data_IF_181835259543
#
_entry.id   IF_181835259543
#
_cell.length_a   1.000
_cell.length_b   1.000
_cell.length_c   1.000
_cell.angle_alpha   90.00
_cell.angle_beta   90.00
_cell.angle_gamma   90.00
#
_symmetry.space_group_name_H-M   'P 1'
#
loop_
_entity.id
_entity.type
_entity.pdbx_description
1 polymer ?
#
# COMPACT_ATOMS: atom_id res chain seq x y z
N UNK A 1 -1.40 24.36 32.43
CA UNK A 1 -0.94 24.40 30.76
C UNK A 1 -1.52 22.68 30.92
N UNK A 2 -3.22 22.26 30.06
CA UNK A 2 -3.57 21.91 29.89
C UNK A 2 -2.83 20.63 28.85
N UNK A 3 -2.03 19.55 29.62
CA UNK A 3 -1.48 18.46 28.32
C UNK A 3 -2.68 17.61 27.18
N UNK A 4 -3.02 18.78 26.37
CA UNK A 4 -3.68 18.29 25.20
C UNK A 4 -2.76 17.17 24.65
N UNK A 5 -3.07 15.79 25.01
CA UNK A 5 -2.58 14.57 24.10
C UNK A 5 -2.21 15.09 22.40
N UNK A 6 -1.40 13.66 22.18
CA UNK A 6 -1.52 14.09 20.38
C UNK A 6 -2.75 14.22 19.75
N UNK A 7 -2.79 15.02 18.82
CA UNK A 7 -3.91 15.49 17.92
C UNK A 7 -3.96 14.36 17.63
N UNK A 8 -2.89 13.59 16.35
CA UNK A 8 -2.42 12.84 15.07
C UNK A 8 -1.91 11.29 16.24
N UNK A 9 -2.80 10.13 15.47
CA UNK A 9 -1.92 8.93 16.24
C UNK A 9 -1.36 8.14 14.52
N UNK A 10 0.01 8.23 14.54
CA UNK A 10 0.23 7.36 13.18
C UNK A 10 0.61 5.94 13.18
N UNK A 11 -0.52 5.68 12.52
CA UNK A 11 -0.49 3.79 12.81
C UNK A 11 0.45 3.27 11.70
N UNK A 12 1.33 2.63 12.21
CA UNK A 12 2.12 1.49 11.26
C UNK A 12 2.30 0.27 11.53
N UNK A 13 1.31 -0.79 10.67
CA UNK A 13 1.62 -2.07 10.86
C UNK A 13 3.22 -2.86 10.15
N UNK A 14 3.96 -3.93 10.86
CA UNK A 14 4.69 -3.99 10.62
C UNK A 14 4.46 -5.90 10.30
N UNK A 15 5.50 -6.19 9.40
CA UNK A 15 6.21 -7.63 9.80
C UNK A 15 7.32 -8.22 8.76
N UNK A 16 8.45 -8.68 9.41
CA UNK A 16 9.61 -8.99 8.80
C UNK A 16 10.67 -8.03 7.94
N UNK A 17 9.77 -6.72 8.37
CA UNK A 17 11.17 -5.77 7.86
C UNK A 17 11.65 -4.87 8.38
N UNK A 18 12.47 -5.30 9.39
CA UNK A 18 13.12 -4.28 10.30
C UNK A 18 13.79 -3.16 9.55
N UNK A 19 14.51 -3.32 8.75
CA UNK A 19 15.35 -2.11 7.74
C UNK A 19 14.72 -0.86 7.02
N UNK A 20 13.61 -1.39 6.44
CA UNK A 20 12.39 -0.75 5.81
C UNK A 20 11.41 -0.22 7.25
N UNK A 21 11.37 -0.33 8.15
CA UNK A 21 10.57 0.04 9.51
C UNK A 21 11.86 0.90 9.74
N UNK A 22 12.64 1.09 10.09
CA UNK A 22 13.64 2.12 10.53
C UNK A 22 13.74 3.44 9.34
N UNK A 23 13.81 3.43 8.11
CA UNK A 23 13.53 4.20 7.44
C UNK A 23 12.29 4.98 7.57
N UNK A 24 11.63 4.03 7.53
CA UNK A 24 9.75 4.72 8.04
C UNK A 24 9.96 6.06 9.41
N UNK A 25 10.43 5.30 10.10
CA UNK A 25 10.52 5.60 11.38
C UNK A 25 11.28 7.21 11.27
N UNK A 26 12.64 6.69 10.45
CA UNK A 26 13.30 8.06 10.57
C UNK A 26 12.45 9.39 9.75
N UNK A 27 12.04 8.72 8.94
CA UNK A 27 11.18 10.03 7.84
C UNK A 27 9.84 10.45 8.77
N UNK A 28 9.32 9.75 9.95
CA UNK A 28 8.57 10.46 10.93
C UNK A 28 9.01 11.43 11.85
N UNK A 29 10.42 11.07 12.45
CA UNK A 29 11.21 12.04 13.15
C UNK A 29 11.41 13.16 12.22
N UNK A 30 11.27 13.05 11.12
CA UNK A 30 11.71 14.20 10.26
C UNK A 30 10.63 15.28 9.28
N UNK A 31 9.31 14.95 10.57
CA UNK A 31 8.02 15.79 10.11
C UNK A 31 8.38 17.29 10.80
N UNK A 32 7.62 18.19 10.00
CA UNK A 32 7.74 19.73 9.90
C UNK A 32 6.53 19.96 10.92
N UNK A 33 5.70 19.16 11.30
CA UNK A 33 4.53 19.08 12.29
C UNK A 33 5.13 18.46 13.54
N UNK A 34 5.21 19.32 14.65
CA UNK A 34 6.12 19.60 15.57
C UNK A 34 5.21 17.59 16.42
N UNK A 35 6.67 17.21 17.09
CA UNK A 35 6.68 16.25 17.43
C UNK A 35 5.29 15.79 18.49
N UNK A 36 5.38 16.86 19.40
CA UNK A 36 4.14 16.92 20.33
C UNK A 36 2.63 17.06 20.18
N UNK A 37 2.62 17.22 18.39
CA UNK A 37 1.33 16.99 18.34
C UNK A 37 0.73 15.46 17.48
N UNK A 38 1.99 14.61 17.44
CA UNK A 38 1.78 13.51 17.11
C UNK A 38 2.29 12.21 18.00
N UNK A 39 1.79 11.16 18.24
CA UNK A 39 2.19 9.96 18.84
C UNK A 39 2.61 8.99 16.85
N UNK A 40 3.51 8.15 17.41
CA UNK A 40 3.81 6.68 16.12
C UNK A 40 3.48 5.58 17.02
N UNK A 41 3.27 4.52 16.68
CA UNK A 41 2.41 3.16 17.26
C UNK A 41 2.99 2.33 16.07
N UNK A 42 3.77 1.28 16.18
CA UNK A 42 4.09 0.13 15.25
C UNK A 42 3.41 -0.78 16.42
N UNK A 43 2.69 -1.72 15.39
CA UNK A 43 2.24 -3.02 15.51
C UNK A 43 2.61 -4.53 14.52
N UNK A 44 3.26 -4.85 15.31
CA UNK A 44 4.28 -5.57 15.12
C UNK A 44 3.21 -7.61 14.76
N UNK A 45 3.13 -7.94 13.41
CA UNK A 45 1.88 -8.69 13.05
C UNK A 45 2.36 -10.01 13.15
N UNK A 46 3.41 -10.45 13.80
CA UNK A 46 3.93 -11.91 14.08
C UNK A 46 5.19 -12.06 13.58
N UNK A 47 6.47 -10.90 13.38
CA UNK A 47 7.59 -11.13 12.77
C UNK A 47 8.20 -12.51 13.50
N UNK A 48 9.03 -12.87 12.82
CA UNK A 48 9.92 -13.94 13.09
C UNK A 48 11.13 -13.82 15.00
N UNK A 49 11.16 -12.43 14.45
CA UNK A 49 12.08 -11.68 15.38
C UNK A 49 11.35 -10.25 15.32
N UNK A 50 10.90 -9.43 17.04
CA UNK A 50 10.73 -8.56 16.92
C UNK A 50 11.55 -7.05 16.97
N UNK A 51 11.11 -6.10 16.35
CA UNK A 51 12.38 -5.26 15.75
C UNK A 51 12.71 -4.16 16.97
N UNK A 52 12.89 -5.10 18.08
CA UNK A 52 13.74 -4.08 19.35
C UNK A 52 14.27 -3.47 18.84
N UNK A 53 15.44 -3.47 18.16
CA UNK A 53 16.85 -3.03 18.08
C UNK A 53 16.48 -1.97 17.46
N UNK A 54 15.64 -1.98 16.05
CA UNK A 54 14.81 -0.49 16.12
C UNK A 54 14.55 0.25 16.65
N UNK A 55 13.35 -0.18 17.45
CA UNK A 55 12.68 0.30 18.29
C UNK A 55 13.38 1.19 19.78
N UNK A 56 14.78 0.85 19.76
CA UNK A 56 15.64 1.08 20.69
C UNK A 56 16.13 2.62 20.09
N UNK A 57 16.79 2.50 18.99
CA UNK A 57 16.90 4.42 18.19
C UNK A 57 15.92 5.43 18.50
N UNK A 58 14.38 4.61 18.48
CA UNK A 58 13.23 5.39 18.25
C UNK A 58 12.55 5.23 19.47
N UNK A 59 12.89 5.88 20.67
CA UNK A 59 12.46 5.93 21.89
C UNK A 59 11.21 6.31 22.61
N UNK A 60 10.34 7.40 21.29
CA UNK A 60 9.22 7.95 21.40
C UNK A 60 7.96 6.96 20.70
N UNK A 61 8.64 5.72 19.95
CA UNK A 61 7.65 4.67 19.23
C UNK A 61 7.16 3.82 20.16
N UNK A 62 5.69 3.66 19.84
CA UNK A 62 5.39 2.63 20.94
C UNK A 62 5.07 1.20 20.01
N UNK A 63 5.80 0.29 21.13
CA UNK A 63 5.46 -1.02 19.77
C UNK A 63 4.07 -1.66 20.63
N UNK A 64 3.32 -2.09 19.79
CA UNK A 64 2.47 -3.28 19.82
C UNK A 64 2.58 -4.25 19.24
N UNK A 65 1.50 -5.54 19.93
CA UNK A 65 1.88 -7.01 19.09
C UNK A 65 0.61 -6.84 18.55
N UNK A 66 0.08 -7.91 17.82
CA UNK A 66 -0.60 -8.66 17.02
C UNK A 66 -0.70 -9.68 16.65
N UNK A 67 -1.28 -10.65 17.09
CA UNK A 67 -1.14 -12.47 16.82
C UNK A 67 -2.27 -12.53 15.28
N UNK A 68 -3.32 -11.90 15.48
CA UNK A 68 -4.09 -12.38 14.35
C UNK A 68 -3.58 -11.43 13.18
N UNK A 69 -3.39 -12.68 12.15
CA UNK A 69 -2.58 -12.15 10.90
C UNK A 69 -3.37 -11.20 9.98
N UNK A 70 -2.70 -10.48 9.31
CA UNK A 70 -3.18 -8.98 8.18
C UNK A 70 -2.70 -7.57 8.51
N UNK A 71 -2.87 -7.01 8.08
CA UNK A 71 -2.33 -5.54 8.15
C UNK A 71 -3.75 -5.03 8.66
N UNK A 72 -4.94 -5.37 8.23
CA UNK A 72 -6.12 -4.76 8.83
C UNK A 72 -6.22 -5.00 10.27
N UNK A 73 -5.78 -6.32 10.46
CA UNK A 73 -5.75 -6.42 12.33
C UNK A 73 -4.67 -5.90 13.04
N UNK A 74 -3.55 -5.60 12.18
CA UNK A 74 -2.48 -4.66 13.17
C UNK A 74 -2.72 -3.55 13.00
N UNK A 75 -3.69 -2.99 12.11
CA UNK A 75 -4.03 -2.10 11.84
C UNK A 75 -5.45 -1.22 13.36
N UNK A 76 -6.16 -2.10 13.05
CA UNK A 76 -7.61 -2.08 14.47
C UNK A 76 -6.39 -1.95 15.85
N UNK A 77 -5.30 -2.83 16.08
CA UNK A 77 -4.90 -3.52 17.35
C UNK A 77 -4.25 -1.64 17.10
N UNK A 78 -3.54 -1.22 16.38
CA UNK A 78 -3.18 0.14 16.77
C UNK A 78 -4.30 1.16 16.80
N UNK A 79 -5.25 1.65 16.25
CA UNK A 79 -6.41 2.33 16.81
C UNK A 79 -6.59 1.96 17.64
N UNK A 80 -7.50 0.59 18.47
CA UNK A 80 -7.67 0.64 19.65
C UNK A 80 -6.64 1.19 20.98
N UNK A 81 -5.38 1.86 20.46
CA UNK A 81 -4.84 1.79 21.32
C UNK A 81 -4.40 3.51 21.62
N UNK A 82 -4.59 4.13 20.31
CA UNK A 82 -4.31 5.76 19.82
C UNK A 82 -4.89 6.06 20.75
N UNK A 83 -4.38 7.17 20.96
CA UNK A 83 -5.07 8.58 21.98
C UNK A 83 -5.65 9.62 20.45
N UNK A 84 -5.16 9.86 19.93
CA UNK A 84 -5.23 10.85 18.70
C UNK A 84 -6.38 10.89 18.27
N UNK A 85 -6.78 11.85 18.28
CA UNK A 85 -8.69 11.96 17.38
C UNK A 85 -8.53 11.88 16.18
N UNK A 86 -7.21 11.83 14.94
CA UNK A 86 -6.74 11.89 13.81
C UNK A 86 -5.99 10.63 13.64
N UNK A 87 -6.72 9.46 13.18
CA UNK A 87 -5.32 8.44 12.61
C UNK A 87 -5.02 8.91 11.02
N UNK A 88 -3.45 8.49 11.08
CA UNK A 88 -2.87 8.43 9.94
C UNK A 88 -2.16 7.29 9.62
N UNK A 89 -2.38 6.55 8.53
CA UNK A 89 -1.79 5.07 8.50
C UNK A 89 -0.50 5.01 7.35
N UNK A 90 0.64 4.35 7.63
CA UNK A 90 1.29 4.50 6.77
C UNK A 90 2.02 2.87 6.94
N UNK A 91 2.35 2.43 5.67
CA UNK A 91 3.10 1.08 6.05
C UNK A 91 4.59 1.35 6.31
N UNK A 92 4.67 -0.01 6.55
CA UNK A 92 6.45 -0.08 7.21
C UNK A 92 7.56 -0.17 6.20
N UNK A 93 7.12 -0.06 5.17
CA UNK A 93 8.07 0.10 3.57
C UNK A 93 7.75 1.35 3.23
N UNK A 94 7.42 2.20 3.64
CA UNK A 94 7.15 3.57 3.11
C UNK A 94 7.78 4.50 3.99
N UNK A 95 7.94 5.36 3.02
CA UNK A 95 8.62 6.81 3.98
C UNK A 95 7.87 8.19 3.85
N UNK A 96 7.40 8.90 4.61
CA UNK A 96 6.57 10.22 4.91
C UNK A 96 7.28 11.25 4.44
N UNK A 97 6.75 12.12 3.48
CA UNK A 97 6.98 13.41 3.11
C UNK A 97 7.62 14.37 4.27
N UNK A 98 7.92 15.38 4.49
CA UNK A 98 8.48 15.91 5.73
C UNK A 98 7.59 17.04 6.08
N UNK A 99 6.79 16.91 5.16
CA UNK A 99 5.48 17.80 5.13
C UNK A 99 4.10 16.80 5.17
N UNK A 100 3.93 15.80 5.45
CA UNK A 100 3.32 14.51 5.20
C UNK A 100 1.79 14.59 6.27
N UNK A 101 2.03 14.93 7.37
CA UNK A 101 1.31 15.11 9.01
C UNK A 101 0.57 16.70 8.78
N UNK A 102 2.02 17.46 8.62
CA UNK A 102 1.66 19.07 8.38
C UNK A 102 0.49 18.72 7.46
N UNK A 103 0.34 18.88 6.26
CA UNK A 103 -0.80 18.80 5.10
C UNK A 103 -1.86 18.11 5.46
N UNK A 104 -1.66 16.61 5.92
CA UNK A 104 -2.72 15.81 6.20
C UNK A 104 -3.68 16.50 7.70
N UNK A 105 -3.20 17.08 8.97
CA UNK A 105 -3.50 17.87 9.69
C UNK A 105 -4.38 18.96 8.90
N UNK A 106 -4.10 20.19 8.43
CA UNK A 106 -4.55 20.78 7.38
C UNK A 106 -6.17 20.94 6.67
N UNK A 107 -5.41 19.63 6.10
CA UNK A 107 -6.56 19.54 4.82
C UNK A 107 -7.94 18.93 5.90
N UNK A 108 -7.17 17.92 6.70
CA UNK A 108 -8.64 17.28 7.40
C UNK A 108 -9.10 18.23 8.60
N UNK A 109 -8.66 19.29 9.18
CA UNK A 109 -9.48 20.04 9.91
C UNK A 109 -10.24 21.25 8.94
N UNK A 110 -9.68 22.00 7.94
CA UNK A 110 -10.34 22.35 6.69
C UNK A 110 -11.57 21.88 5.99
N UNK A 111 -11.96 19.90 6.33
CA UNK A 111 -12.56 19.27 5.06
C UNK A 111 -14.25 18.89 6.17
N UNK A 112 -15.10 19.20 5.49
CA UNK A 112 -16.56 18.65 6.28
C UNK A 112 -15.81 17.34 7.12
N UNK A 113 -17.16 17.13 7.90
CA UNK A 113 -17.65 15.58 8.23
C UNK A 113 -17.57 14.70 7.49
N UNK A 114 -16.88 13.38 7.78
CA UNK A 114 -17.08 12.44 6.98
C UNK A 114 -16.70 12.51 5.77
N UNK A 115 -14.92 13.08 6.13
CA UNK A 115 -14.21 13.39 4.82
C UNK A 115 -12.86 12.21 5.37
N UNK A 116 -12.35 11.41 4.50
CA UNK A 116 -11.39 10.15 4.49
C UNK A 116 -10.48 10.83 3.14
N UNK A 117 -9.06 10.77 4.30
CA UNK A 117 -8.30 12.06 2.99
C UNK A 117 -7.30 10.62 2.31
N UNK A 118 -6.78 10.22 1.00
CA UNK A 118 -5.92 9.60 1.15
C UNK A 118 -4.68 10.27 -0.38
N UNK A 119 -3.45 9.84 0.07
CA UNK A 119 -2.31 10.84 -0.56
C UNK A 119 -2.01 10.47 -1.71
N UNK A 120 -0.95 10.79 -2.56
CA UNK A 120 -0.05 10.19 -3.45
C UNK A 120 1.04 9.16 -2.59
N UNK A 121 1.43 8.35 -3.44
CA UNK A 121 2.13 7.10 -3.29
C UNK A 121 3.09 7.36 -4.70
N UNK A 122 4.51 7.74 -4.50
CA UNK A 122 5.33 7.97 -4.80
C UNK A 122 6.55 7.27 -4.94
N UNK A 123 7.29 6.51 -6.20
CA UNK A 123 8.49 5.21 -5.96
C UNK A 123 9.00 6.28 -5.26
N UNK A 124 10.38 5.69 -4.36
CA UNK A 124 11.66 5.77 -3.44
C UNK A 124 12.47 5.90 -4.41
N UNK A 125 13.53 6.76 -4.54
CA UNK A 125 14.73 6.88 -5.03
C UNK A 125 15.96 7.07 -4.53
N UNK A 126 16.97 6.25 -4.42
CA UNK A 126 18.13 6.62 -3.73
C UNK A 126 18.54 7.61 -4.34
N UNK A 127 19.10 7.17 -5.61
CA UNK A 127 19.51 8.83 -6.89
C UNK A 127 18.54 8.81 -7.56
N UNK A 128 17.80 10.31 -7.76
CA UNK A 128 17.15 11.28 -7.65
C UNK A 128 17.02 11.29 -9.06
N UNK A 129 18.35 11.06 -9.84
CA UNK A 129 18.75 11.09 -11.45
C UNK A 129 18.55 9.96 -12.46
N UNK A 130 18.16 8.48 -11.79
CA UNK A 130 18.36 7.16 -12.15
C UNK A 130 16.84 6.27 -12.29
N UNK A 131 16.00 6.32 -13.08
CA UNK A 131 14.73 5.24 -12.95
C UNK A 131 15.35 3.54 -13.13
N UNK A 132 15.87 2.18 -12.15
CA UNK A 132 15.49 1.49 -12.73
C UNK A 132 14.38 1.46 -13.73
N UNK A 133 14.15 -0.13 -15.34
CA UNK A 133 13.43 -0.21 -15.55
C UNK A 133 11.71 -0.38 -14.61
N UNK A 134 11.90 -1.47 -13.66
CA UNK A 134 10.54 -1.08 -12.96
C UNK A 134 10.58 0.00 -11.79
N UNK A 135 11.21 0.97 -11.10
CA UNK A 135 10.88 1.93 -10.54
C UNK A 135 10.06 2.66 -11.54
N UNK A 136 10.30 2.56 -13.09
CA UNK A 136 10.05 3.62 -14.03
C UNK A 136 8.53 3.31 -14.26
N UNK A 137 8.12 1.90 -14.84
CA UNK A 137 7.17 1.44 -14.90
C UNK A 137 5.66 1.64 -13.37
N UNK A 138 6.21 1.49 -12.09
CA UNK A 138 5.81 1.57 -11.03
C UNK A 138 5.53 2.68 -10.39
N UNK A 139 6.01 3.70 -11.17
CA UNK A 139 5.87 5.63 -11.08
C UNK A 139 4.73 5.81 -11.45
N UNK A 140 4.18 4.75 -12.51
CA UNK A 140 3.07 5.53 -13.09
C UNK A 140 1.91 4.16 -13.12
N UNK A 141 2.11 3.05 -12.90
CA UNK A 141 1.26 1.61 -13.09
C UNK A 141 0.70 1.28 -11.88
N UNK A 142 1.48 1.49 -10.49
CA UNK A 142 1.49 1.31 -9.25
C UNK A 142 0.90 2.30 -8.17
N UNK A 143 0.62 1.84 -7.57
CA UNK A 143 0.01 3.04 -6.20
C UNK A 143 -0.80 4.56 -6.70
N UNK A 144 -2.06 3.86 -7.78
CA UNK A 144 -2.84 5.29 -9.05
C UNK A 144 -4.05 5.62 -7.14
N UNK A 145 -3.56 5.99 -6.08
CA UNK A 145 -4.41 6.44 -5.62
C UNK A 145 -5.48 7.69 -5.36
N UNK A 146 -5.17 8.15 -6.84
CA UNK A 146 -5.90 9.30 -7.23
C UNK A 146 -7.17 8.39 -8.00
N UNK A 147 -6.85 7.52 -8.88
CA UNK A 147 -7.73 7.04 -10.08
C UNK A 147 -8.86 6.28 -8.92
N UNK A 148 -7.97 5.31 -8.09
CA UNK A 148 -9.39 4.84 -6.82
C UNK A 148 -10.07 5.41 -6.01
N UNK A 149 -9.26 6.69 -6.13
CA UNK A 149 -10.30 7.53 -5.08
C UNK A 149 -11.99 8.00 -5.89
N UNK A 150 -10.89 8.60 -7.12
CA UNK A 150 -12.21 9.49 -7.84
C UNK A 150 -13.09 8.23 -8.88
N UNK A 151 -12.39 7.14 -9.07
CA UNK A 151 -13.77 6.18 -9.78
C UNK A 151 -14.12 5.06 -9.37
N UNK A 152 -13.38 4.91 -8.07
CA UNK A 152 -13.68 3.44 -7.13
C UNK A 152 -14.11 3.55 -5.99
N UNK A 153 -13.78 5.14 -5.14
CA UNK A 153 -14.42 5.36 -3.95
C UNK A 153 -13.62 4.65 -2.87
N UNK A 154 -12.35 4.20 -3.15
CA UNK A 154 -11.93 3.76 -1.86
C UNK A 154 -10.14 4.57 -2.11
N UNK A 155 -9.32 4.41 -1.27
CA UNK A 155 -7.62 4.32 -1.12
C UNK A 155 -7.15 3.40 -0.50
N UNK A 156 -5.61 3.09 -1.11
CA UNK A 156 -4.73 2.10 -0.32
C UNK A 156 -4.68 3.12 1.36
N UNK A 157 -4.82 1.61 2.31
CA UNK A 157 -4.30 2.16 3.48
C UNK A 157 -2.64 2.62 3.93
N UNK A 158 -1.83 2.40 3.05
CA UNK A 158 -0.87 2.70 3.02
C UNK A 158 -0.28 4.06 2.67
N UNK A 159 -1.62 5.03 2.70
CA UNK A 159 -1.62 6.37 2.50
C UNK A 159 -2.82 7.29 3.25
N UNK A 160 -3.43 6.93 4.42
CA UNK A 160 -4.90 7.27 4.63
C UNK A 160 -5.13 7.70 5.97
N UNK A 161 -5.80 8.99 5.76
CA UNK A 161 -6.28 9.81 6.94
C UNK A 161 -7.57 10.23 6.92
N UNK A 162 -8.00 9.76 8.21
CA UNK A 162 -9.15 10.09 9.02
C UNK A 162 -9.61 10.56 10.49
N UNK A 163 -10.69 10.68 10.22
CA UNK A 163 -10.78 11.32 11.96
C UNK A 163 -11.48 10.04 12.64
N UNK A 164 -11.33 9.57 13.91
CA UNK A 164 -11.35 8.71 15.17
C UNK A 164 -13.09 8.50 14.72
N UNK A 165 -13.94 9.34 14.76
CA UNK A 165 -14.99 9.15 14.50
C UNK A 165 -15.99 8.70 13.20
N UNK A 166 -14.98 8.92 11.98
CA UNK A 166 -14.75 8.20 10.58
C UNK A 166 -14.60 6.97 10.70
N UNK A 167 -13.41 6.13 11.48
CA UNK A 167 -13.07 4.83 11.92
C UNK A 167 -14.74 4.03 12.99
N UNK A 168 -14.90 4.76 13.45
CA UNK A 168 -15.98 4.51 14.78
C UNK A 168 -17.03 4.08 14.06
N UNK A 169 -17.84 5.47 13.20
CA UNK A 169 -18.59 4.70 12.51
C UNK A 169 -18.45 3.87 11.89
N UNK A 170 -17.95 3.64 10.86
CA UNK A 170 -17.34 2.56 9.80
C UNK A 170 -17.02 1.06 10.24
N UNK A 171 -16.64 1.20 11.42
CA UNK A 171 -16.08 0.16 12.31
C UNK A 171 -14.46 0.07 11.66
N UNK A 172 -14.27 -1.33 12.21
CA UNK A 172 -12.60 -1.92 12.03
C UNK A 172 -12.57 -2.22 10.43
N UNK A 173 -10.90 -3.30 10.26
CA UNK A 173 -10.29 -3.28 8.71
C UNK A 173 -10.66 -4.82 9.26
N UNK A 174 -11.24 -5.26 7.74
CA UNK A 174 -11.52 -6.67 7.40
C UNK A 174 -9.94 -7.50 7.46
N UNK A 175 -10.26 -9.20 8.07
CA UNK A 175 -9.33 -9.85 7.80
C UNK A 175 -8.28 -10.13 6.83
N UNK A 176 -7.81 -10.68 6.58
CA UNK A 176 -6.75 -11.21 5.48
C UNK A 176 -7.90 -12.07 4.01
N UNK A 177 -8.54 -12.97 4.38
CA UNK A 177 -9.99 -13.39 3.46
C UNK A 177 -9.97 -12.29 2.22
N UNK A 178 -10.31 -10.91 2.57
CA UNK A 178 -10.54 -9.95 1.67
C UNK A 178 -9.12 -8.67 1.87
N UNK A 179 -9.37 -8.02 0.50
CA UNK A 179 -8.42 -6.94 0.62
C UNK A 179 -8.79 -5.46 1.18
N UNK A 180 -8.68 -6.07 2.38
CA UNK A 180 -8.91 -4.94 3.69
C UNK A 180 -9.04 -3.28 3.14
N UNK A 181 -8.71 -3.27 2.11
CA UNK A 181 -8.71 -1.78 1.84
C UNK A 181 -9.89 -1.27 0.74
N UNK A 182 -10.27 -2.37 0.09
CA UNK A 182 -11.09 -2.09 -0.91
C UNK A 182 -12.45 -2.06 -0.07
N UNK A 183 -12.87 -3.41 0.96
CA UNK A 183 -13.89 -3.61 1.55
C UNK A 183 -13.75 -2.08 2.81
N UNK A 184 -12.81 -1.81 2.98
CA UNK A 184 -13.35 -0.48 4.27
C UNK A 184 -14.32 0.80 3.56
N UNK A 185 -12.81 0.73 2.30
CA UNK A 185 -13.62 1.77 1.03
C UNK A 185 -14.98 1.62 1.10
N UNK A 186 -15.12 0.55 0.68
CA UNK A 186 -17.11 0.32 -0.08
C UNK A 186 -17.66 0.54 1.71
N UNK A 187 -17.78 0.31 2.37
CA UNK A 187 -18.16 0.44 4.03
C UNK A 187 -18.49 1.60 4.52
N UNK A 188 -16.63 2.43 4.19
CA UNK A 188 -16.79 3.96 4.37
C UNK A 188 -18.24 4.83 3.49
N UNK A 189 -17.92 4.22 2.14
CA UNK A 189 -19.18 5.22 1.05
C UNK A 189 -20.49 4.65 1.73
N UNK A 190 -20.62 3.76 2.12
CA UNK A 190 -22.22 3.13 2.67
C UNK A 190 -22.47 3.72 4.06
N UNK A 191 -21.43 4.00 4.88
CA UNK A 191 -21.50 5.11 6.06
C UNK A 191 -21.75 6.39 5.63
N UNK A 192 -21.83 7.31 4.24
CA UNK A 192 -21.87 8.15 4.01
C UNK A 192 -20.30 8.89 3.75
N UNK A 193 -19.17 8.41 4.33
CA UNK A 193 -18.06 8.83 4.06
C UNK A 193 -17.92 9.40 2.43
N UNK A 194 -16.87 10.43 2.50
CA UNK A 194 -16.31 10.37 0.94
C UNK A 194 -14.89 11.06 1.03
N UNK A 195 -14.41 10.03 0.42
CA UNK A 195 -12.97 10.07 -0.08
C UNK A 195 -12.59 11.82 -0.98
N UNK A 196 -10.99 11.78 -0.34
CA UNK A 196 -10.63 13.31 -0.96
C UNK A 196 -9.06 12.91 -1.44
N UNK A 197 -8.77 12.76 -2.80
CA UNK A 197 -7.18 13.07 -3.10
C UNK A 197 -6.56 13.75 -2.89
N UNK A 198 -5.47 14.13 -1.91
CA UNK A 198 -4.77 15.05 -1.75
C UNK A 198 -3.02 14.75 -2.12
N UNK A 199 -2.96 15.65 -3.24
CA UNK A 199 -1.57 15.85 -4.33
C UNK A 199 -0.31 15.76 -2.98
N UNK A 200 -0.40 16.48 -2.01
CA UNK A 200 0.54 17.27 -1.39
C UNK A 200 0.70 16.30 -0.20
N UNK A 201 0.33 15.13 0.22
CA UNK A 201 0.37 14.24 1.34
C UNK A 201 0.78 13.30 0.50
N UNK A 202 1.86 13.12 0.40
CA UNK A 202 2.98 12.38 -0.33
C UNK A 202 3.71 11.23 0.84
N UNK A 203 3.66 10.12 0.19
CA UNK A 203 4.80 8.94 1.08
C UNK A 203 5.17 7.82 -0.24
N UNK A 204 6.27 7.65 -0.01
CA UNK A 204 7.45 7.36 -1.10
C UNK A 204 7.18 5.73 -0.37
N UNK A 205 6.87 5.20 -1.55
CA UNK A 205 6.96 3.56 -1.70
C UNK A 205 8.28 2.90 -2.06
N UNK A 206 9.55 1.47 -1.52
CA UNK A 206 10.63 0.91 -2.54
C UNK A 206 9.94 0.54 -3.98
N UNK A 207 10.46 0.79 -4.96
CA UNK A 207 10.09 0.03 -5.98
C UNK A 207 10.81 -1.71 -5.66
N UNK A 208 9.97 -2.37 -6.47
CA UNK A 208 10.28 -4.08 -6.28
C UNK A 208 11.62 -4.19 -7.02
N UNK A 209 12.18 -5.15 -6.60
CA UNK A 209 13.67 -5.04 -7.09
C UNK A 209 13.67 -6.05 -8.37
N UNK A 210 13.05 -6.62 -8.85
CA UNK A 210 12.60 -7.68 -9.85
C UNK A 210 11.31 -7.84 -10.58
N UNK A 211 11.58 -8.01 -11.96
CA UNK A 211 10.65 -8.58 -12.58
C UNK A 211 9.36 -9.95 -11.80
N UNK A 212 10.51 -10.77 -11.34
CA UNK A 212 9.92 -11.69 -10.25
C UNK A 212 9.02 -11.16 -9.40
N UNK A 213 9.09 -10.41 -8.74
CA UNK A 213 8.36 -9.95 -7.71
C UNK A 213 7.08 -8.98 -8.04
N UNK A 214 7.14 -8.37 -9.24
CA UNK A 214 6.05 -7.89 -10.06
C UNK A 214 5.38 -9.04 -10.52
N UNK A 215 5.33 -10.07 -11.10
CA UNK A 215 4.72 -11.20 -12.05
C UNK A 215 4.42 -12.11 -10.83
N UNK A 216 4.72 -12.05 -8.95
CA UNK A 216 4.14 -12.53 -8.32
C UNK A 216 3.06 -11.83 -7.78
N UNK A 217 3.18 -10.23 -7.77
CA UNK A 217 2.27 -9.42 -7.30
C UNK A 217 0.83 -9.99 -8.30
N UNK A 218 1.09 -10.00 -9.88
CA UNK A 218 -0.08 -9.90 -10.78
C UNK A 218 -0.60 -11.70 -10.62
N UNK A 219 0.22 -12.13 -10.58
CA UNK A 219 -0.36 -13.92 -9.88
C UNK A 219 -1.64 -14.00 -8.67
N UNK A 220 -1.25 -13.32 -7.92
CA UNK A 220 -2.43 -12.90 -6.52
C UNK A 220 -2.81 -12.46 -7.12
N UNK A 221 -3.22 -11.01 -8.21
CA UNK A 221 -3.93 -10.34 -7.92
C UNK A 221 -4.73 -11.41 -9.03
N UNK A 222 -4.64 -12.24 -10.13
CA UNK A 222 -4.89 -12.96 -11.17
C UNK A 222 -5.88 -14.10 -10.90
N UNK A 223 -4.95 -14.77 -9.74
CA UNK A 223 -5.76 -15.78 -8.82
C UNK A 223 -6.86 -15.36 -8.07
N UNK A 224 -6.73 -14.58 -7.18
CA UNK A 224 -8.04 -14.03 -6.94
C UNK A 224 -9.24 -13.41 -8.01
N UNK A 225 -8.89 -13.00 -8.97
CA UNK A 225 -9.91 -12.88 -10.05
C UNK A 225 -10.67 -14.08 -10.48
N UNK A 226 -9.45 -15.18 -10.61
CA UNK A 226 -9.99 -16.29 -10.93
C UNK A 226 -10.75 -17.02 -10.59
N UNK A 227 -10.52 -16.90 -9.05
CA UNK A 227 -11.50 -17.55 -8.18
C UNK A 227 -12.72 -17.09 -7.88
N UNK A 228 -13.69 -16.07 -8.21
CA UNK A 228 -14.50 -15.36 -8.85
C UNK A 228 -15.21 -16.24 -9.70
N UNK A 229 -14.67 -17.37 -10.48
CA UNK A 229 -15.02 -17.80 -11.59
C UNK A 229 -16.42 -18.63 -11.34
N UNK A 230 -17.66 -18.51 -11.94
CA UNK A 230 -18.64 -19.49 -12.20
C UNK A 230 -18.55 -21.01 -12.80
N UNK A 231 -17.23 -20.86 -13.32
CA UNK A 231 -17.14 -21.73 -13.88
C UNK A 231 -17.98 -21.96 -15.70
N UNK A 232 -18.49 -21.09 -15.69
CA UNK A 232 -19.31 -20.97 -16.90
C UNK A 232 -18.69 -20.95 -18.51
N UNK A 233 -18.97 -21.83 -19.33
CA UNK A 233 -18.51 -21.02 -20.66
C UNK A 233 -19.08 -19.82 -21.04
N UNK A 234 -19.47 -18.96 -20.80
CA UNK A 234 -19.73 -17.02 -20.78
C UNK A 234 -18.35 -16.72 -20.01
N UNK A 235 -18.69 -17.28 -18.70
CA UNK A 235 -17.05 -16.62 -18.15
C UNK A 235 -15.88 -16.68 -18.38
N UNK A 236 -15.95 -18.24 -19.07
CA UNK A 236 -14.49 -18.24 -20.01
C UNK A 236 -14.15 -17.44 -21.37
N UNK A 237 -15.69 -17.35 -21.83
CA UNK A 237 -15.25 -16.50 -22.99
C UNK A 237 -15.14 -14.73 -22.66
N UNK A 238 -15.79 -14.13 -21.86
CA UNK A 238 -15.51 -13.16 -20.73
C UNK A 238 -14.10 -13.00 -20.65
N UNK A 239 -13.34 -14.23 -20.01
CA UNK A 239 -11.64 -13.96 -19.38
C UNK A 239 -10.71 -13.96 -20.70
N UNK A 240 -10.85 -14.54 -21.75
CA UNK A 240 -10.33 -14.54 -22.61
C UNK A 240 -10.38 -13.55 -23.11
N UNK A 241 -11.56 -12.57 -24.03
CA UNK A 241 -11.53 -11.49 -24.29
C UNK A 241 -10.95 -10.47 -23.24
N UNK A 242 -10.75 -11.05 -21.93
CA UNK A 242 -10.12 -9.75 -20.84
C UNK A 242 -8.93 -10.17 -21.05
N UNK A 243 -8.76 -10.96 -21.64
CA UNK A 243 -6.63 -11.56 -21.42
C UNK A 243 -6.20 -11.08 -22.49
N UNK A 244 -7.02 -10.88 -23.72
CA UNK A 244 -6.74 -10.16 -25.29
C UNK A 244 -6.75 -8.92 -24.83
N UNK A 245 -7.68 -7.85 -24.30
CA UNK A 245 -7.45 -6.97 -24.25
C UNK A 245 -5.98 -6.24 -23.38
N UNK A 246 -6.08 -7.22 -21.97
CA UNK A 246 -5.08 -6.73 -21.45
C UNK A 246 -3.57 -6.92 -22.17
N UNK A 247 -3.88 -7.88 -23.16
CA UNK A 247 -2.13 -8.20 -24.09
C UNK A 247 -2.12 -6.58 -25.32
N UNK A 248 -3.51 -6.24 -25.49
CA UNK A 248 -3.03 -5.31 -26.26
C UNK A 248 -3.18 -3.78 -25.59
N UNK A 249 -2.93 -3.53 -24.73
CA UNK A 249 -3.50 -2.73 -23.88
C UNK A 249 -2.33 -1.61 -23.93
N UNK A 250 -0.81 -1.95 -24.18
CA UNK A 250 0.32 -1.06 -24.21
C UNK A 250 0.15 -0.31 -25.63
N UNK A 251 -1.03 -0.14 -26.36
CA UNK A 251 -0.96 0.20 -27.70
C UNK A 251 -1.89 1.57 -27.19
N UNK A 252 -2.78 1.22 -25.98
CA UNK A 252 -3.51 2.39 -25.76
C UNK A 252 -3.06 3.20 -24.08
N UNK A 253 -2.11 2.50 -23.50
CA UNK A 253 -1.21 2.93 -22.53
C UNK A 253 0.10 3.87 -22.70
N UNK A 254 0.54 3.46 -23.48
CA UNK A 254 1.97 4.43 -24.38
C UNK A 254 1.61 5.77 -23.78
N UNK A 255 0.67 6.27 -24.10
CA UNK A 255 0.76 8.09 -23.87
C UNK A 255 0.72 8.19 -22.16
N UNK A 256 -0.33 7.71 -21.71
CA UNK A 256 0.31 7.71 -20.18
C UNK A 256 1.49 7.52 -19.48
N UNK A 257 2.54 7.02 -20.53
CA UNK A 257 4.20 6.76 -20.38
C UNK A 257 4.72 8.04 -20.17
N UNK A 258 4.38 8.27 -21.76
CA UNK A 258 5.06 9.71 -22.86
C UNK A 258 5.11 10.81 -22.35
N UNK A 259 3.40 11.23 -21.53
CA UNK A 259 3.26 12.49 -21.44
C UNK A 259 3.12 12.42 -19.84
N UNK A 260 4.02 11.52 -19.03
CA UNK A 260 4.06 11.50 -17.89
C UNK A 260 5.28 12.48 -16.89
N UNK A 261 4.34 13.26 -16.14
CA UNK A 261 5.77 14.29 -15.65
C UNK A 261 6.80 13.44 -14.05
N UNK A 262 6.08 11.93 -13.98
CA UNK A 262 6.73 11.14 -13.38
C UNK A 262 7.80 10.77 -13.49
N UNK A 263 7.98 10.67 -14.93
CA UNK A 263 9.24 10.07 -15.67
C UNK A 263 10.36 11.23 -16.67
N UNK A 264 10.98 11.36 -15.99
CA UNK A 264 12.73 12.22 -16.66
C UNK A 264 13.08 11.54 -17.92
N UNK A 265 13.07 12.34 -19.03
CA UNK A 265 14.24 11.57 -19.88
C UNK A 265 13.32 10.70 -20.75
N UNK A 266 13.49 10.74 -21.88
CA UNK A 266 13.54 9.51 -22.67
C UNK A 266 14.01 8.02 -22.14
N UNK A 267 15.00 7.59 -21.53
CA UNK A 267 15.59 6.55 -21.63
C UNK A 267 14.08 5.73 -20.05
N UNK A 268 14.04 7.07 -19.16
CA UNK A 268 13.44 6.49 -18.12
C UNK A 268 11.87 5.61 -18.77
N UNK A 269 11.28 6.34 -19.74
CA UNK A 269 9.85 6.51 -20.95
C UNK A 269 10.36 5.05 -21.63
N UNK A 270 10.99 4.98 -21.81
CA UNK A 270 11.04 3.70 -22.86
C UNK A 270 11.54 2.39 -21.58
N UNK A 271 12.27 2.72 -21.08
CA UNK A 271 12.55 1.63 -19.78
C UNK A 271 10.85 0.99 -19.09
N UNK A 272 9.94 2.02 -18.79
CA UNK A 272 8.71 1.55 -18.50
C UNK A 272 7.79 1.26 -19.54
N UNK A 273 8.01 1.14 -20.76
CA UNK A 273 7.04 0.70 -22.21
C UNK A 273 7.12 -0.49 -21.85
N UNK A 274 8.96 -1.22 -21.61
CA UNK A 274 9.36 -2.65 -21.74
C UNK A 274 8.71 -3.10 -20.66
N UNK A 275 8.64 -2.60 -19.58
CA UNK A 275 8.41 -3.59 -18.27
C UNK A 275 6.74 -3.28 -18.34
N UNK A 276 6.02 -2.29 -19.18
CA UNK A 276 4.47 -2.44 -19.25
C UNK A 276 4.19 -3.64 -20.16
N UNK A 277 4.76 -3.52 -21.28
CA UNK A 277 4.76 -4.77 -22.44
C UNK A 277 5.27 -6.00 -22.29
N UNK A 278 5.88 -6.51 -21.24
CA UNK A 278 6.25 -7.77 -20.30
C UNK A 278 5.30 -8.31 -19.90
N UNK A 279 5.15 -6.95 -18.65
CA UNK A 279 4.10 -7.28 -17.39
C UNK A 279 2.71 -7.78 -18.57
N UNK A 280 2.26 -6.78 -19.48
CA UNK A 280 0.94 -7.21 -19.92
C UNK A 280 0.79 -8.71 -20.63
N UNK A 281 2.06 -9.18 -21.42
CA UNK A 281 2.17 -9.88 -22.21
C UNK A 281 2.21 -11.79 -20.97
N UNK A 282 3.27 -11.27 -19.94
CA UNK A 282 2.98 -12.60 -18.95
C UNK A 282 1.43 -12.31 -18.00
N UNK A 283 0.70 -11.20 -17.75
CA UNK A 283 -0.61 -11.48 -17.57
C UNK A 283 -1.72 -12.20 -18.76
N UNK A 284 -0.86 -12.34 -19.84
CA UNK A 284 -2.14 -12.64 -20.99
C UNK A 284 -2.18 -14.44 -20.90
N UNK A 285 -0.43 -14.80 -20.49
CA UNK A 285 -0.30 -16.00 -20.59
C UNK A 285 -0.93 -16.60 -19.81
N UNK A 286 -0.68 -15.98 -18.06
CA UNK A 286 -1.20 -16.11 -17.21
C UNK A 286 -2.50 -16.49 -17.20
N UNK A 287 -3.22 -15.50 -17.30
CA UNK A 287 -4.80 -15.86 -16.96
C UNK A 287 -5.08 -16.94 -18.00
N UNK A 288 -4.49 -17.05 -18.95
CA UNK A 288 -4.88 -18.45 -19.85
C UNK A 288 -4.93 -19.92 -19.24
N UNK A 289 -3.34 -19.84 -18.34
CA UNK A 289 -2.95 -20.54 -17.52
C UNK A 289 -4.29 -21.06 -16.30
N UNK A 290 -4.50 -19.94 -15.73
CA UNK A 290 -5.51 -19.97 -14.79
C UNK A 290 -6.76 -20.65 -15.21
N UNK A 291 -7.41 -20.73 -16.38
CA UNK A 291 -8.49 -21.00 -17.08
C UNK A 291 -9.15 -22.52 -16.20
N UNK A 292 -7.87 -23.44 -16.10
CA UNK A 292 -8.18 -24.86 -15.85
C UNK A 292 -7.73 -24.92 -14.51
N UNK A 293 -7.42 -24.16 -13.53
CA UNK A 293 -6.79 -23.96 -12.12
C UNK A 293 -8.08 -23.71 -11.45
N UNK A 294 -8.28 -25.41 -10.37
CA UNK A 294 -9.57 -24.90 -9.05
C UNK A 294 -7.84 -24.90 -7.97
N UNK A 295 -7.82 -23.70 -7.85
CA UNK A 295 -7.27 -23.37 -6.81
C UNK A 295 -7.35 -22.16 -5.66
N UNK A 296 -7.84 -22.10 -4.54
CA UNK A 296 -8.23 -20.85 -3.74
C UNK A 296 -6.55 -20.67 -3.35
N UNK A 297 -6.62 -19.16 -3.62
CA UNK A 297 -5.38 -18.62 -2.60
C UNK A 297 -6.17 -17.37 -1.90
N UNK A 298 -5.40 -17.46 -0.80
CA UNK A 298 -5.89 -16.34 0.31
C UNK A 298 -5.65 -15.30 0.30
N UNK A 299 -5.91 -13.95 0.50
CA UNK A 299 -5.56 -12.76 -0.06
C UNK A 299 -4.37 -12.24 1.20
N UNK A 300 -3.50 -11.91 0.99
CA UNK A 300 -2.59 -11.73 1.88
C UNK A 300 -1.19 -13.06 2.27
N UNK A 301 -2.22 -14.38 2.46
CA UNK A 301 -1.14 -15.60 2.92
C UNK A 301 0.32 -15.60 2.46
N UNK A 302 0.67 -15.27 1.33
CA UNK A 302 1.61 -15.97 0.88
C UNK A 302 2.82 -15.04 0.97
N UNK A 303 2.91 -14.01 1.31
CA UNK A 303 3.81 -12.62 1.96
C UNK A 303 5.01 -13.66 2.84
N UNK A 304 4.10 -14.30 3.47
CA UNK A 304 4.62 -15.19 5.27
C UNK A 304 5.63 -16.66 4.29
N UNK A 305 5.04 -17.24 3.68
CA UNK A 305 5.56 -18.11 3.23
C UNK A 305 6.88 -17.84 1.95
N UNK A 306 6.73 -16.97 1.68
CA UNK A 306 8.31 -16.97 0.46
C UNK A 306 9.02 -15.88 1.44
N UNK A 307 8.92 -15.09 2.92
CA UNK A 307 9.86 -14.42 3.31
C UNK A 307 10.30 -15.62 4.47
N UNK A 308 9.33 -16.99 5.03
CA UNK A 308 10.29 -18.06 5.42
C UNK A 308 11.31 -18.93 4.78
N UNK A 309 10.57 -18.87 3.66
CA UNK A 309 11.30 -19.72 2.94
C UNK A 309 12.92 -18.88 2.27
N UNK A 310 12.92 -17.70 2.56
CA UNK A 310 13.84 -16.90 2.24
C UNK A 310 15.08 -16.34 3.45
N UNK A 311 14.38 -16.83 4.84
CA UNK A 311 15.38 -16.72 6.10
C UNK A 311 16.12 -18.40 6.03
N UNK A 312 15.49 -19.66 5.33
CA UNK A 312 15.78 -21.15 5.49
C UNK A 312 17.05 -20.89 4.41
N UNK A 313 17.17 -20.38 3.49
CA UNK A 313 18.49 -20.17 2.33
C UNK A 313 19.88 -18.85 2.31
N UNK A 314 19.52 -18.78 3.72
CA UNK A 314 20.59 -17.54 3.70
C UNK A 314 21.58 -18.85 4.72
N UNK A 315 22.87 -18.40 3.73
CA UNK A 315 23.98 -19.65 4.45
C UNK A 315 24.72 -19.04 5.44
N UNK A 316 24.81 -20.02 6.61
CA UNK A 316 25.44 -19.79 7.69
C UNK A 316 27.07 -19.31 6.87
N UNK A 317 27.37 -17.94 7.10
CA UNK A 317 28.50 -17.45 6.94
C UNK A 317 29.16 -17.73 8.02
N UNK A 318 30.63 -18.48 8.05
CA UNK A 318 31.36 -18.90 9.34
C UNK A 318 32.70 -17.57 9.28
#
# INVERSE_FOLDING_TARGET
MSESGPIISVIVPHLNQPAYLENCLASLEKQTLDLAFFEVIVVDNGSAQLPTDVLEKHPRVKLLQEKRPGPGMARNRGVADAKGGIFAFIDADCRAHPDWLKVASATINGSPQHTILGGDVQIWRDNKHEFSAIAAYESIFAYRFKLYIEQHGFSGTGNLVMRRADFDKVGPFAGIDVAEDIDWGRRALEAGCRFIYVPEMIVYHPARQSMRELFVKWDRHLQHAANISDGTIGWKARWIARACAVLASPAVEWPKVVFSDRLPGISSKAKALYVLTSVRAYRFWRMLTLMNSNGGVVWNREGRAVHAKKLERAPEEN
#
